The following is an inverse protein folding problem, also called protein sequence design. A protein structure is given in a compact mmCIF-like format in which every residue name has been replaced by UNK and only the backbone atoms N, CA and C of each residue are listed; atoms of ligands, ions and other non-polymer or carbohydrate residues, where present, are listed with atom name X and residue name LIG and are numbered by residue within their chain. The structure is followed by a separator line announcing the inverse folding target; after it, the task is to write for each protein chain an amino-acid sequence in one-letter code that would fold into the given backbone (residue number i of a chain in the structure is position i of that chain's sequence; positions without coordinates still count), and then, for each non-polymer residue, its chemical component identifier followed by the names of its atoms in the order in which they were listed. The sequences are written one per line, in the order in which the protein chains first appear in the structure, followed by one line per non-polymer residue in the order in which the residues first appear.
data_IF_841454140530
#
_entry.id   IF_841454140530
#
_cell.length_a   1.000
_cell.length_b   1.000
_cell.length_c   1.000
_cell.angle_alpha   90.00
_cell.angle_beta   90.00
_cell.angle_gamma   90.00
#
_symmetry.space_group_name_H-M   'P 1'
#
loop_
_entity.id
_entity.type
_entity.pdbx_description
1 polymer ?
#
# COMPACT_ATOMS: atom_id res chain seq x y z
N UNK A 1 5.11 -17.84 24.68
CA UNK A 1 4.61 -17.34 23.59
C UNK A 1 4.40 -17.91 22.26
N UNK A 2 2.90 -18.51 22.31
CA UNK A 2 2.71 -19.40 21.37
C UNK A 2 3.01 -19.18 20.17
N UNK A 3 3.66 -19.51 19.15
CA UNK A 3 3.64 -19.30 17.67
C UNK A 3 2.58 -19.79 17.40
N UNK A 4 1.36 -19.43 16.87
CA UNK A 4 0.48 -19.90 16.51
C UNK A 4 0.78 -20.48 14.78
N UNK A 5 0.57 -22.07 14.54
CA UNK A 5 0.93 -22.05 13.28
C UNK A 5 0.28 -21.40 12.13
N UNK A 6 1.60 -20.60 11.53
CA UNK A 6 0.97 -20.15 10.12
C UNK A 6 0.92 -20.99 9.31
N UNK A 7 -0.41 -21.17 8.61
CA UNK A 7 -0.83 -21.53 7.26
C UNK A 7 0.00 -21.09 6.40
N UNK A 8 0.93 -22.29 5.64
CA UNK A 8 2.33 -21.59 4.79
C UNK A 8 1.52 -20.73 3.95
N UNK A 9 2.19 -19.73 4.14
CA UNK A 9 1.90 -18.36 3.00
C UNK A 9 2.50 -19.09 1.74
N UNK A 10 1.66 -18.82 0.93
CA UNK A 10 2.88 -18.66 -0.61
C UNK A 10 3.55 -17.04 -0.72
N UNK A 11 4.77 -17.76 -1.02
CA UNK A 11 5.61 -16.45 -1.28
C UNK A 11 5.00 -15.66 -2.52
N UNK A 12 4.59 -14.30 -2.43
CA UNK A 12 4.49 -13.30 -3.25
C UNK A 12 3.47 -11.87 -2.74
N UNK A 13 2.81 -11.27 -3.35
CA UNK A 13 2.01 -10.23 -3.28
C UNK A 13 0.68 -10.05 -3.16
N UNK A 14 -0.09 -9.95 -2.02
CA UNK A 14 -1.69 -9.68 -2.67
C UNK A 14 -1.32 -8.07 -1.84
N UNK A 15 -2.04 -7.60 -3.74
CA UNK A 15 -1.90 -6.22 -3.22
C UNK A 15 -3.74 -5.81 -3.12
N UNK A 16 -3.50 -4.40 -2.06
CA UNK A 16 -5.36 -4.43 -1.97
C UNK A 16 -5.09 -2.58 -2.19
N UNK A 17 -6.22 -2.17 -3.11
CA UNK A 17 -6.88 -1.11 -3.55
C UNK A 17 -8.02 -1.07 -3.02
N UNK A 18 -8.41 0.55 -2.59
CA UNK A 18 -9.64 0.82 -2.52
C UNK A 18 -10.52 1.39 -3.78
N UNK A 19 -11.34 1.37 -3.95
CA UNK A 19 -12.51 1.63 -5.06
C UNK A 19 -11.83 3.51 -5.52
N UNK A 20 -11.65 4.10 -6.67
CA UNK A 20 -11.04 5.19 -6.77
C UNK A 20 -11.06 5.55 -8.32
N UNK A 21 -11.13 6.80 -8.29
CA UNK A 21 -10.68 7.02 -9.63
C UNK A 21 -9.07 7.51 -10.14
N UNK A 22 -9.14 6.51 -11.50
CA UNK A 22 -8.11 6.12 -11.46
C UNK A 22 -7.38 4.89 -11.38
N UNK A 23 -8.18 3.91 -10.48
CA UNK A 23 -7.31 2.67 -9.78
C UNK A 23 -6.73 2.01 -11.41
N UNK A 24 -7.55 2.08 -12.32
CA UNK A 24 -7.34 1.24 -13.49
C UNK A 24 -5.69 1.74 -13.92
N UNK A 25 -5.29 3.01 -13.75
CA UNK A 25 -3.73 3.30 -13.91
C UNK A 25 -2.93 2.94 -12.98
N UNK A 26 -3.23 2.72 -11.54
CA UNK A 26 -2.47 2.48 -10.43
C UNK A 26 -1.86 0.76 -10.91
N UNK A 27 -3.46 0.17 -10.76
CA UNK A 27 -3.43 -1.18 -10.71
C UNK A 27 -2.35 -1.63 -11.70
N UNK A 28 -2.99 -1.22 -12.98
CA UNK A 28 -1.46 -1.39 -14.14
C UNK A 28 -0.15 -0.70 -13.73
N UNK A 29 -0.20 -0.26 -13.77
CA UNK A 29 1.16 0.48 -13.15
C UNK A 29 1.91 -0.50 -12.07
N UNK A 30 1.46 -0.87 -10.93
CA UNK A 30 1.75 -1.78 -10.37
C UNK A 30 2.02 -3.21 -10.82
N UNK A 31 0.89 -3.77 -11.88
CA UNK A 31 1.01 -4.97 -12.07
C UNK A 31 2.22 -5.03 -12.86
N UNK A 32 2.85 -4.42 -13.80
CA UNK A 32 4.50 -4.18 -14.36
C UNK A 32 5.31 -4.40 -13.56
N UNK A 33 5.19 -3.75 -12.44
CA UNK A 33 6.47 -3.85 -11.39
C UNK A 33 6.18 -5.01 -10.90
N UNK A 34 4.88 -5.91 -10.43
CA UNK A 34 5.09 -6.89 -9.66
C UNK A 34 5.28 -8.29 -10.58
N UNK A 35 5.26 -8.22 -11.83
CA UNK A 35 5.64 -8.90 -12.80
C UNK A 35 6.61 -9.59 -12.84
N UNK A 36 7.70 -8.28 -12.39
CA UNK A 36 9.56 -8.05 -12.96
C UNK A 36 10.20 -8.85 -11.29
N UNK A 37 9.49 -8.41 -10.29
CA UNK A 37 9.38 -8.74 -8.95
C UNK A 37 9.13 -9.93 -8.67
N UNK A 38 7.51 -10.35 -8.86
CA UNK A 38 6.85 -11.40 -8.00
C UNK A 38 6.35 -12.11 -8.97
N UNK A 39 6.73 -12.85 -10.30
CA UNK A 39 6.28 -12.98 -11.62
C UNK A 39 5.30 -13.66 -11.06
N UNK A 40 3.78 -13.97 -11.19
CA UNK A 40 2.87 -14.97 -11.36
C UNK A 40 2.38 -15.10 -10.18
N UNK A 41 2.82 -14.12 -8.91
CA UNK A 41 3.10 -14.15 -8.02
C UNK A 41 2.16 -13.38 -6.75
N UNK A 42 1.21 -12.87 -7.62
CA UNK A 42 0.43 -11.81 -7.07
C UNK A 42 -0.91 -12.14 -6.87
N UNK A 43 -1.96 -11.00 -6.10
CA UNK A 43 -3.33 -11.22 -6.47
C UNK A 43 -3.91 -9.52 -6.57
N UNK A 44 -4.88 -9.19 -6.91
CA UNK A 44 -5.40 -8.06 -6.74
C UNK A 44 -6.75 -7.91 -5.80
N UNK A 45 -6.70 -6.98 -4.79
CA UNK A 45 -7.84 -7.28 -3.91
C UNK A 45 -8.54 -5.40 -3.96
N UNK A 46 -9.92 -5.47 -4.44
CA UNK A 46 -10.20 -3.98 -4.56
C UNK A 46 -11.46 -4.46 -3.66
N UNK A 47 -10.90 -3.09 -3.05
CA UNK A 47 -12.18 -2.84 -1.64
C UNK A 47 -13.39 -1.92 -2.49
N UNK A 48 -15.10 -2.51 -2.51
CA UNK A 48 -15.68 -1.41 -2.92
C UNK A 48 -16.76 -1.89 -3.80
N UNK A 49 -16.46 -1.00 -5.03
CA UNK A 49 -17.68 -1.45 -5.80
C UNK A 49 -17.15 -2.30 -7.08
N UNK A 50 -18.21 -3.33 -7.93
CA UNK A 50 -17.78 -3.86 -8.73
C UNK A 50 -17.71 -3.20 -10.30
N UNK A 51 -18.26 -2.29 -10.31
CA UNK A 51 -18.21 -1.10 -11.80
C UNK A 51 -16.16 -1.40 -11.90
N UNK A 52 -15.89 -0.67 -10.67
CA UNK A 52 -14.56 -0.15 -11.31
C UNK A 52 -13.62 -1.71 -11.53
N UNK A 53 -14.07 -3.02 -10.20
CA UNK A 53 -13.28 -3.88 -11.04
C UNK A 53 -13.46 -4.74 -12.29
N UNK A 54 -15.45 -4.22 -12.68
CA UNK A 54 -15.62 -4.71 -13.94
C UNK A 54 -14.86 -3.88 -15.25
N UNK A 55 -14.44 -2.75 -15.32
CA UNK A 55 -14.15 -1.70 -16.04
C UNK A 55 -12.54 -2.64 -16.12
N UNK A 56 -11.59 -2.50 -15.29
CA UNK A 56 -9.87 -3.55 -14.79
C UNK A 56 -10.41 -4.30 -15.79
N UNK A 57 -11.44 -5.26 -15.36
CA UNK A 57 -11.30 -6.61 -16.15
C UNK A 57 -11.63 -6.43 -17.22
N UNK A 58 -12.25 -6.02 -17.94
CA UNK A 58 -12.31 -5.82 -19.51
C UNK A 58 -11.79 -5.15 -20.04
N UNK A 59 -10.33 -4.32 -19.63
CA UNK A 59 -9.04 -3.97 -20.05
C UNK A 59 -8.11 -5.17 -19.84
N UNK A 60 -7.67 -5.85 -18.68
CA UNK A 60 -6.65 -6.53 -18.57
C UNK A 60 -7.21 -7.83 -18.00
N UNK A 61 -8.00 -8.89 -18.86
CA UNK A 61 -9.14 -9.78 -18.31
C UNK A 61 -8.32 -11.34 -17.63
N UNK A 62 -6.89 -10.95 -17.99
CA UNK A 62 -5.78 -12.12 -17.34
C UNK A 62 -5.40 -11.69 -15.94
N UNK A 63 -6.04 -10.74 -15.48
CA UNK A 63 -5.23 -10.45 -14.42
C UNK A 63 -5.99 -10.73 -12.91
N UNK A 64 -5.49 -11.23 -11.93
CA UNK A 64 -5.84 -12.29 -11.17
C UNK A 64 -6.47 -11.07 -10.01
N UNK A 65 -7.68 -10.56 -10.42
CA UNK A 65 -8.30 -9.87 -10.10
C UNK A 65 -9.52 -9.99 -9.08
N UNK A 66 -10.20 -9.50 -7.81
CA UNK A 66 -10.79 -10.22 -6.58
C UNK A 66 -11.57 -9.03 -6.23
N UNK A 67 -13.04 -8.45 -6.08
CA UNK A 67 -13.84 -7.45 -5.32
C UNK A 67 -13.97 -7.92 -3.97
N UNK A 68 -14.11 -7.20 -3.02
CA UNK A 68 -15.15 -7.49 -1.73
C UNK A 68 -15.88 -6.48 -1.71
N UNK A 69 -16.31 -6.27 -0.47
CA UNK A 69 -17.35 -5.51 -0.42
C UNK A 69 -16.60 -4.41 0.84
N UNK A 70 -17.04 -3.09 1.22
CA UNK A 70 -16.36 -2.24 2.07
C UNK A 70 -16.33 -3.37 3.47
N UNK A 71 -17.24 -3.31 4.00
CA UNK A 71 -17.50 -4.12 5.44
C UNK A 71 -17.06 -5.47 5.35
N UNK A 72 -16.53 -5.94 4.31
CA UNK A 72 -15.39 -7.43 4.45
C UNK A 72 -14.53 -7.26 4.37
N UNK A 73 -13.95 -8.80 4.79
CA UNK A 73 -12.38 -9.39 5.35
C UNK A 73 -11.72 -9.52 4.23
N UNK A 74 -10.54 -8.56 4.13
CA UNK A 74 -9.68 -9.02 2.55
C UNK A 74 -9.10 -10.09 3.33
N UNK A 75 -8.53 -11.36 2.61
CA UNK A 75 -8.38 -12.71 3.31
C UNK A 75 -6.69 -12.87 2.35
N UNK A 76 -5.48 -11.90 2.00
CA UNK A 76 -4.95 -12.26 1.37
C UNK A 76 -3.96 -13.63 1.63
N UNK A 77 -3.61 -14.31 0.00
CA UNK A 77 -3.00 -15.47 0.23
C UNK A 77 -1.62 -15.94 0.00
N UNK A 78 -0.99 -14.53 -0.27
CA UNK A 78 0.27 -14.29 -0.21
C UNK A 78 1.07 -13.64 1.15
N UNK A 79 2.40 -13.67 1.27
CA UNK A 79 3.06 -14.03 2.27
C UNK A 79 3.28 -12.29 3.00
N UNK A 80 3.18 -11.26 1.99
CA UNK A 80 2.91 -9.91 2.00
C UNK A 80 1.85 -9.43 1.34
N UNK A 81 1.51 -8.14 2.10
CA UNK A 81 0.32 -7.71 1.61
C UNK A 81 0.60 -6.31 1.45
N UNK A 82 0.55 -5.90 0.48
CA UNK A 82 0.79 -4.18 -0.01
C UNK A 82 -0.75 -3.63 -0.47
N UNK A 83 -0.87 -2.48 0.22
CA UNK A 83 -1.64 -1.28 0.36
C UNK A 83 -1.43 -0.13 -0.38
N UNK A 84 -2.22 0.38 -1.43
CA UNK A 84 -2.35 1.38 -1.52
C UNK A 84 -2.92 2.38 -1.20
N UNK A 85 -2.55 4.23 -1.54
CA UNK A 85 -3.30 4.88 -0.63
C UNK A 85 -4.43 5.59 -2.19
N UNK A 86 -5.35 5.99 -1.65
CA UNK A 86 -6.43 6.15 -2.33
C UNK A 86 -6.05 7.29 -3.48
N UNK A 87 -4.80 7.77 -3.75
CA UNK A 87 -4.79 8.95 -4.62
C UNK A 87 -3.81 8.37 -6.27
N UNK A 88 -3.23 6.71 -5.51
CA UNK A 88 -2.89 6.72 -6.98
C UNK A 88 -1.71 7.26 -7.66
N UNK A 89 -0.91 8.01 -6.64
CA UNK A 89 0.15 8.84 -7.67
C UNK A 89 1.26 8.94 -6.63
N UNK A 90 2.14 7.49 -7.09
CA UNK A 90 3.02 7.09 -6.50
C UNK A 90 4.14 6.42 -7.34
N UNK A 91 5.34 6.85 -7.31
CA UNK A 91 6.24 5.64 -8.20
C UNK A 91 6.54 4.36 -7.52
N UNK A 92 5.84 3.30 -8.06
CA UNK A 92 6.09 1.82 -7.96
C UNK A 92 6.91 0.97 -7.77
N UNK A 93 7.65 1.77 -8.55
CA UNK A 93 9.85 1.41 -8.57
C UNK A 93 10.17 1.55 -7.18
N UNK A 94 9.57 2.49 -6.16
CA UNK A 94 10.31 2.35 -5.25
C UNK A 94 9.16 1.32 -3.85
N UNK A 95 8.59 0.32 -4.68
CA UNK A 95 8.38 -1.20 -3.80
C UNK A 95 9.06 -1.93 -3.33
N UNK A 96 10.45 -1.68 -4.24
CA UNK A 96 11.59 -2.21 -3.75
C UNK A 96 12.47 -2.12 -3.02
N UNK A 97 12.37 -1.08 -2.17
CA UNK A 97 12.79 -0.23 -1.33
C UNK A 97 12.48 -0.36 -0.09
N UNK A 98 10.99 -0.82 0.05
CA UNK A 98 9.81 -1.39 0.87
C UNK A 98 10.07 -3.34 1.24
N UNK A 99 9.89 -3.26 0.19
CA UNK A 99 10.85 -4.89 0.04
C UNK A 99 12.01 -5.09 1.06
N UNK A 100 13.47 -4.52 0.33
CA UNK A 100 14.50 -4.45 1.18
C UNK A 100 13.78 -4.42 2.45
N UNK A 101 12.80 -3.60 2.97
CA UNK A 101 12.94 -3.24 4.56
C UNK A 101 12.45 -4.42 5.24
N UNK A 102 11.10 -4.83 5.10
CA UNK A 102 10.83 -6.22 5.18
C UNK A 102 11.88 -7.16 5.43
N UNK A 103 12.49 -7.66 4.29
CA UNK A 103 13.47 -8.26 4.47
C UNK A 103 14.80 -8.04 5.17
N UNK A 104 15.01 -6.31 5.42
CA UNK A 104 15.92 -6.19 6.83
C UNK A 104 15.13 -6.68 7.84
N UNK A 105 14.32 -7.06 8.30
CA UNK A 105 13.25 -7.58 9.55
C UNK A 105 12.18 -6.76 9.81
N UNK A 106 11.91 -5.68 9.12
CA UNK A 106 10.96 -4.79 9.58
C UNK A 106 9.04 -5.71 9.53
N UNK A 107 8.33 -5.51 10.15
CA UNK A 107 7.36 -6.02 10.04
C UNK A 107 6.40 -4.94 9.21
N UNK A 108 6.55 -4.10 9.07
CA UNK A 108 5.52 -3.38 8.04
C UNK A 108 6.72 -2.40 7.44
N UNK A 109 6.58 -2.17 6.46
CA UNK A 109 7.30 -1.00 5.44
C UNK A 109 6.35 -0.33 5.09
N UNK A 110 6.56 1.39 5.24
CA UNK A 110 5.61 2.23 5.08
C UNK A 110 6.41 4.01 3.95
N UNK A 111 5.68 3.99 2.87
CA UNK A 111 6.24 4.85 1.96
C UNK A 111 5.33 6.23 2.38
N UNK A 112 6.29 6.85 2.73
CA UNK A 112 5.94 8.63 3.20
C UNK A 112 6.46 9.25 2.13
N UNK A 113 5.52 10.13 1.84
CA UNK A 113 6.19 11.68 0.72
C UNK A 113 7.01 12.57 1.96
N UNK A 114 8.27 12.56 1.85
CA UNK A 114 9.05 13.62 2.38
C UNK A 114 8.71 15.04 1.38
N UNK A 115 7.09 15.67 2.21
CA UNK A 115 7.27 16.78 2.32
C UNK A 115 8.48 17.69 3.33
N UNK A 116 8.59 18.94 2.96
CA UNK A 116 9.31 19.50 4.35
C UNK A 116 8.40 19.77 5.95
N UNK A 117 8.82 18.37 6.56
CA UNK A 117 8.17 17.66 7.18
C UNK A 117 9.00 17.99 8.78
N UNK A 118 8.44 19.10 9.59
CA UNK A 118 9.69 19.50 10.19
C UNK A 118 9.76 18.19 11.44
N UNK A 119 11.31 18.62 11.96
CA UNK A 119 11.78 17.29 12.35
C UNK A 119 11.19 16.87 13.73
N UNK A 120 9.51 18.14 13.80
CA UNK A 120 8.81 17.66 15.29
C UNK A 120 8.40 16.50 14.67
N UNK A 121 7.29 16.90 13.72
CA UNK A 121 6.67 15.93 13.49
C UNK A 121 6.73 14.49 13.20
N UNK A 122 8.31 14.38 12.53
CA UNK A 122 8.92 13.01 12.65
C UNK A 122 9.02 12.36 14.37
N UNK A 123 9.41 13.14 14.95
CA UNK A 123 9.61 13.09 16.35
C UNK A 123 8.40 12.42 17.27
N UNK A 124 7.26 12.83 16.70
CA UNK A 124 5.68 12.42 17.21
C UNK A 124 5.09 11.03 16.70
N UNK A 125 5.82 11.03 15.44
CA UNK A 125 5.43 9.78 14.66
C UNK A 125 6.54 8.62 15.10
N UNK A 126 7.51 8.70 15.89
CA UNK A 126 8.35 7.68 16.86
C UNK A 126 7.44 7.25 17.71
N UNK A 127 6.62 8.50 18.02
CA UNK A 127 5.97 8.13 19.86
C UNK A 127 4.82 7.65 19.28
N UNK A 128 4.17 7.32 18.34
CA UNK A 128 3.00 6.73 18.15
C UNK A 128 1.89 7.93 17.52
N UNK A 129 2.14 9.03 17.39
CA UNK A 129 1.17 10.03 17.28
C UNK A 129 0.77 9.83 15.46
N UNK A 130 -0.20 9.83 15.41
CA UNK A 130 -0.78 9.92 13.53
C UNK A 130 -1.12 11.58 14.00
N UNK A 131 0.37 11.88 12.99
CA UNK A 131 0.39 13.65 12.51
C UNK A 131 0.18 12.82 10.81
N UNK A 132 -0.99 13.65 10.36
CA UNK A 132 -1.47 13.74 8.91
C UNK A 132 0.09 13.43 8.48
N UNK A 133 0.37 11.95 7.83
CA UNK A 133 1.05 11.52 7.22
C UNK A 133 0.93 11.58 6.04
N UNK A 134 0.87 12.01 5.06
CA UNK A 134 0.84 11.40 3.28
C UNK A 134 1.45 10.26 3.34
N UNK A 135 0.94 9.08 3.88
CA UNK A 135 1.27 7.84 3.45
C UNK A 135 0.92 7.02 1.90
N UNK A 136 1.44 7.26 1.43
CA UNK A 136 1.35 7.00 -0.05
C UNK A 136 1.21 5.29 -0.06
N UNK A 137 1.99 4.65 0.77
CA UNK A 137 1.38 2.78 0.57
C UNK A 137 2.25 1.94 1.37
N UNK A 138 1.40 1.04 1.85
CA UNK A 138 2.37 0.06 3.10
C UNK A 138 2.35 -1.33 2.28
N UNK A 139 3.79 -1.71 2.90
CA UNK A 139 4.01 -3.39 2.99
C UNK A 139 4.06 -3.87 3.97
N UNK A 140 3.09 -4.99 4.18
CA UNK A 140 3.17 -5.56 5.24
C UNK A 140 3.09 -7.08 5.35
N UNK A 141 3.71 -7.86 6.28
CA UNK A 141 3.33 -9.21 6.48
C UNK A 141 2.11 -9.74 6.68
N UNK A 142 1.53 -10.88 5.91
CA UNK A 142 0.38 -11.26 6.25
C UNK A 142 0.02 -11.44 7.70
N UNK A 143 0.69 -12.14 8.87
CA UNK A 143 0.77 -12.06 9.88
C UNK A 143 0.48 -11.02 10.70
N UNK A 144 1.19 -9.89 10.53
CA UNK A 144 0.73 -8.44 11.11
C UNK A 144 -0.57 -7.93 10.42
N UNK A 145 -1.07 -7.98 9.15
CA UNK A 145 -1.96 -7.57 8.64
C UNK A 145 -3.28 -8.26 8.90
N UNK A 146 -3.62 -10.06 9.12
CA UNK A 146 -4.37 -10.60 10.04
C UNK A 146 -5.01 -9.37 11.53
N UNK A 147 -3.81 -9.67 11.84
CA UNK A 147 -3.81 -8.83 13.42
C UNK A 147 -4.34 -7.14 13.34
N UNK A 148 -4.24 -6.48 12.26
CA UNK A 148 -4.52 -5.19 12.15
C UNK A 148 -6.04 -5.18 11.68
N UNK A 149 -6.12 -5.82 10.46
CA UNK A 149 -7.90 -5.87 9.92
C UNK A 149 -8.88 -6.34 10.82
N UNK A 150 -8.61 -7.67 12.11
CA UNK A 150 -9.25 -8.30 12.54
C UNK A 150 -9.62 -7.25 13.74
N UNK A 151 -9.10 -6.06 13.87
CA UNK A 151 -9.62 -5.69 15.37
C UNK A 151 -10.48 -4.04 14.72
N UNK A 152 -10.41 -3.84 13.19
CA UNK A 152 -11.18 -2.63 12.69
C UNK A 152 -11.72 -2.85 11.13
N UNK A 153 -11.21 -3.46 10.60
CA UNK A 153 -11.51 -3.31 8.69
C UNK A 153 -10.99 -2.44 8.51
N UNK A 154 -10.10 -1.59 8.96
CA UNK A 154 -9.74 -0.55 8.01
C UNK A 154 -8.49 -1.10 7.53
N UNK A 155 -8.42 -0.16 5.94
CA UNK A 155 -7.43 -0.47 5.13
C UNK A 155 -6.82 0.49 4.71
N UNK A 156 -6.71 1.70 5.61
CA UNK A 156 -5.83 3.09 5.23
C UNK A 156 -4.49 2.65 5.84
N UNK A 157 -3.47 2.97 4.41
CA UNK A 157 -2.10 2.73 5.05
C UNK A 157 -1.62 3.56 6.31
N UNK A 158 -2.11 4.86 6.58
CA UNK A 158 -1.53 5.31 8.32
C UNK A 158 -2.47 4.99 9.22
N UNK A 159 -3.35 4.61 8.99
CA UNK A 159 -3.84 4.07 10.06
C UNK A 159 -3.34 2.58 10.71
N UNK A 160 -3.26 1.29 9.42
CA UNK A 160 -2.57 0.19 9.66
C UNK A 160 -1.18 0.25 10.13
N UNK A 161 -0.14 1.89 9.88
CA UNK A 161 1.08 1.80 9.83
C UNK A 161 1.40 2.42 11.49
N UNK A 162 -0.10 3.62 12.08
CA UNK A 162 -0.17 3.74 13.76
C UNK A 162 -0.74 2.73 14.59
N UNK A 163 -1.09 1.51 13.66
CA UNK A 163 -2.15 0.33 14.46
C UNK A 163 -0.53 -0.42 14.87
N UNK A 164 -0.36 -0.69 14.04
CA UNK A 164 0.92 -1.67 13.94
C UNK A 164 2.75 -0.82 14.75
N UNK A 165 2.63 0.31 14.91
CA UNK A 165 3.26 0.85 16.19
C UNK A 165 2.68 0.47 17.76
N UNK A 166 1.52 0.45 17.61
CA UNK A 166 0.87 0.62 18.75
C UNK A 166 0.91 -0.88 19.63
N UNK A 167 0.84 -1.65 18.42
CA UNK A 167 1.29 -3.30 18.39
C UNK A 167 2.81 -3.47 18.90
N UNK A 168 3.43 -2.44 19.20
CA UNK A 168 4.92 -2.78 18.97
C UNK A 168 5.82 -3.43 18.13
N UNK A 169 5.21 -3.84 16.87
CA UNK A 169 5.69 -4.14 15.26
C UNK A 169 7.05 -3.15 14.48
N UNK A 170 7.64 -3.72 14.30
CA UNK A 170 8.91 -2.94 13.60
C UNK A 170 8.13 -2.01 12.24
N UNK A 171 8.05 -0.85 12.78
CA UNK A 171 7.50 -0.22 11.59
C UNK A 171 8.98 0.49 10.71
N UNK A 172 9.29 0.82 9.28
CA UNK A 172 10.09 1.06 8.51
C UNK A 172 9.43 2.38 7.76
N UNK A 173 9.51 3.24 7.95
CA UNK A 173 9.57 4.51 7.36
C UNK A 173 10.05 4.61 6.15
N UNK A 174 9.68 4.23 5.08
CA UNK A 174 10.92 4.35 3.38
C UNK A 174 10.34 6.13 2.91
N UNK A 175 11.03 7.20 2.96
CA UNK A 175 10.98 7.98 1.58
C UNK A 175 10.39 7.59 0.38
N UNK A 176 9.15 7.95 0.04
CA UNK A 176 9.34 8.05 -1.67
C UNK A 176 8.49 8.90 -2.19
N UNK A 177 9.38 9.07 -3.93
CA UNK A 177 8.89 10.21 -4.72
C UNK A 177 7.65 10.02 -4.83
N UNK A 178 6.90 11.59 -5.30
CA UNK A 178 5.66 11.69 -6.08
C UNK A 178 5.84 11.27 -7.39
N UNK A 179 4.96 10.62 -8.10
CA UNK A 179 4.82 9.93 -9.37
C UNK A 179 5.08 11.71 -10.40
N UNK A 180 6.37 11.61 -11.60
CA UNK A 180 5.91 13.23 -12.46
C UNK A 180 4.81 12.63 -13.04
N UNK A 181 3.99 14.06 -13.10
CA UNK A 181 3.26 13.61 -14.39
C UNK A 181 4.08 13.41 -15.32
N UNK A 182 3.42 12.75 -16.11
CA UNK A 182 3.70 12.02 -17.84
C UNK A 182 3.64 13.41 -18.62
N UNK A 183 5.22 13.95 -18.99
CA UNK A 183 4.90 15.25 -19.85
C UNK A 183 3.74 15.16 -20.65
N UNK A 184 3.13 15.88 -20.78
CA UNK A 184 1.86 16.16 -21.37
C UNK A 184 0.35 16.90 -21.28
N UNK A 185 0.87 16.91 -19.72
CA UNK A 185 0.06 18.13 -19.00
C UNK A 185 0.65 18.70 -18.33
N UNK A 186 0.70 19.94 -19.52
CA UNK A 186 1.15 21.75 -18.43
C UNK A 186 0.89 21.43 -17.09
N UNK A 187 1.60 21.34 -16.10
CA UNK A 187 1.65 21.58 -14.84
C UNK A 187 1.50 23.09 -14.98
N UNK A 188 0.88 23.83 -14.65
CA UNK A 188 0.34 25.39 -14.11
C UNK A 188 0.82 25.45 -13.12
N UNK A 189 2.46 25.58 -12.97
CA UNK A 189 2.88 26.33 -12.05
C UNK A 189 2.38 27.78 -11.82
N UNK A 190 1.63 28.18 -10.91
CA UNK A 190 1.29 29.40 -10.45
C UNK A 190 2.11 30.33 -10.32
N UNK A 191 2.99 30.92 -11.09
CA UNK A 191 3.61 32.27 -11.09
C UNK A 191 2.88 33.04 -10.24
N UNK A 192 3.03 33.46 -8.94
CA UNK A 192 2.86 34.46 -8.33
C UNK A 192 3.89 35.75 -8.61
N UNK A 193 2.69 36.39 -9.28
CA UNK A 193 3.38 37.76 -9.44
C UNK A 193 3.75 38.44 -8.37
N UNK A 194 4.70 39.37 -8.43
CA UNK A 194 5.14 40.09 -6.85
C UNK A 194 4.63 41.49 -7.19
#
# INVERSE_FOLDING_TARGET
MQFTEQRQSRPGISAVFASSDGLDRAVLDLVAVLDGLVPQSFEIIVIGDAVSTSELRARAPRLPVRTIGADDSADPVYDLVFVAARDGQFDVRELNHLLDAVERGADVATGYRPRRMDAIVRRLQRWGCNVDVDCAFALLRRGVWQRLVSETKSYVCAELSSRARRLGCEVADVPVSQRRPSLGVAASAGIRAA
#
